data_IF_944030547654
#
_entry.id   IF_944030547654
#
_cell.length_a   1.000
_cell.length_b   1.000
_cell.length_c   1.000
_cell.angle_alpha   90.00
_cell.angle_beta   90.00
_cell.angle_gamma   90.00
#
_symmetry.space_group_name_H-M   'P 1'
#
loop_
_entity.id
_entity.type
_entity.pdbx_description
1 polymer ?
#
# COMPACT_ATOMS: atom_id res chain seq x y z
N UNK A 1 31.87 10.14 -5.60
CA UNK A 1 31.27 9.69 -5.37
C UNK A 1 31.32 8.91 -5.38
N UNK A 2 30.96 8.87 -5.18
CA UNK A 2 30.65 8.35 -4.63
C UNK A 2 30.25 7.48 -4.58
N UNK A 3 30.28 7.45 -4.09
CA UNK A 3 29.78 6.25 -4.41
C UNK A 3 29.40 5.56 -4.31
N UNK A 4 29.56 5.74 -4.41
CA UNK A 4 29.31 4.47 -4.49
C UNK A 4 29.37 3.36 -4.84
N UNK A 5 29.53 4.13 -4.75
CA UNK A 5 29.31 2.87 -4.80
C UNK A 5 29.99 1.96 -4.13
N UNK A 6 29.85 2.05 -4.20
CA UNK A 6 29.90 1.23 -3.63
C UNK A 6 29.24 0.37 -2.90
N UNK A 7 28.62 0.43 -3.51
CA UNK A 7 28.03 -0.72 -3.13
C UNK A 7 28.07 -1.87 -3.85
N UNK A 8 28.47 -1.40 -4.13
CA UNK A 8 28.46 -2.21 -4.55
C UNK A 8 28.77 -3.51 -4.16
N UNK A 9 29.20 -3.08 -4.37
CA UNK A 9 29.31 -4.40 -4.47
C UNK A 9 28.59 -5.38 -3.55
N UNK A 10 28.08 -5.41 -3.65
CA UNK A 10 27.56 -6.32 -2.90
C UNK A 10 26.62 -6.84 -3.98
N UNK A 11 27.09 -6.94 -4.24
CA UNK A 11 26.59 -7.37 -5.08
C UNK A 11 26.06 -8.29 -5.31
N UNK A 12 26.21 -8.25 -5.53
CA UNK A 12 26.05 -8.83 -6.38
C UNK A 12 24.38 -9.37 -6.34
N UNK A 13 24.07 -8.76 -6.21
CA UNK A 13 22.64 -9.46 -6.33
C UNK A 13 22.03 -8.86 -7.31
N UNK A 14 20.55 -9.25 -7.33
CA UNK A 14 19.85 -8.52 -8.27
C UNK A 14 19.51 -7.82 -8.41
N UNK A 15 19.04 -6.71 -9.44
CA UNK A 15 18.56 -5.75 -8.80
C UNK A 15 17.31 -5.54 -8.39
N UNK A 16 16.27 -4.83 -7.28
CA UNK A 16 15.51 -4.79 -6.87
C UNK A 16 14.71 -3.63 -7.49
N UNK A 17 13.72 -4.43 -8.02
CA UNK A 17 12.73 -2.94 -8.24
C UNK A 17 11.78 -2.76 -7.11
N UNK A 18 11.28 -1.29 -7.17
CA UNK A 18 10.53 -0.86 -6.04
C UNK A 18 9.26 0.00 -7.05
N UNK A 19 7.99 -0.12 -6.49
CA UNK A 19 7.20 0.55 -7.35
C UNK A 19 6.10 1.57 -6.63
N UNK A 20 5.80 2.57 -6.96
CA UNK A 20 4.96 3.47 -6.05
C UNK A 20 3.89 3.81 -7.04
N UNK A 21 2.68 4.25 -6.53
CA UNK A 21 1.39 4.49 -6.84
C UNK A 21 1.28 5.98 -7.04
N UNK A 22 1.06 6.66 -7.58
CA UNK A 22 0.16 8.42 -8.45
C UNK A 22 -0.90 8.22 -8.50
N UNK A 23 -1.37 8.43 -7.06
CA UNK A 23 -2.89 8.64 -6.85
C UNK A 23 -3.70 9.71 -7.79
N UNK A 24 -3.28 10.80 -8.26
CA UNK A 24 -3.60 11.60 -9.31
C UNK A 24 -3.62 12.88 -8.03
N UNK A 25 -3.30 13.03 -6.85
CA UNK A 25 -3.00 14.04 -6.16
C UNK A 25 -1.98 13.88 -5.24
N UNK A 26 -1.96 15.17 -4.48
CA UNK A 26 -0.54 15.28 -3.62
C UNK A 26 -0.47 14.27 -2.41
N UNK A 27 -0.26 13.32 -2.14
CA UNK A 27 -0.54 12.36 -0.89
C UNK A 27 0.97 12.22 -0.17
N UNK A 28 1.86 11.98 -1.07
CA UNK A 28 3.05 11.91 -0.91
C UNK A 28 2.80 9.95 -0.39
N UNK A 29 4.58 9.44 -0.83
CA UNK A 29 4.44 8.27 -0.42
C UNK A 29 4.26 7.17 0.43
N UNK A 30 4.70 7.76 1.98
CA UNK A 30 4.69 7.19 2.82
C UNK A 30 2.80 7.38 3.57
N UNK A 31 2.23 7.93 3.05
CA UNK A 31 0.85 8.01 2.99
C UNK A 31 0.39 7.23 1.95
N UNK A 32 0.80 7.32 1.07
CA UNK A 32 -0.11 6.12 0.28
C UNK A 32 0.73 4.70 0.77
N UNK A 33 1.24 4.33 1.31
CA UNK A 33 1.69 3.16 1.62
C UNK A 33 0.89 2.99 2.92
N UNK A 34 1.15 3.56 3.47
CA UNK A 34 -0.22 3.76 4.93
C UNK A 34 -1.57 3.48 4.16
N UNK A 35 -1.83 3.89 3.55
CA UNK A 35 -3.02 3.75 3.27
C UNK A 35 -3.35 2.26 2.46
N UNK A 36 -2.58 2.41 1.38
CA UNK A 36 -2.77 0.79 0.81
C UNK A 36 -2.42 -0.37 2.05
N UNK A 37 -2.09 -0.89 2.57
CA UNK A 37 -1.60 -1.04 4.07
C UNK A 37 -2.79 -1.13 5.16
N UNK A 38 -3.54 0.02 5.07
CA UNK A 38 -4.66 -0.24 5.78
C UNK A 38 -5.89 -0.52 4.85
N UNK A 39 -6.10 -0.41 3.92
CA UNK A 39 -6.82 -0.98 3.12
C UNK A 39 -6.94 -2.54 3.00
N UNK A 40 -6.32 -2.85 2.53
CA UNK A 40 -5.29 -4.60 2.59
C UNK A 40 -5.75 -5.00 4.42
N UNK A 41 -5.27 -4.25 4.83
CA UNK A 41 -6.00 -5.06 6.75
C UNK A 41 -7.23 -5.10 6.78
N UNK A 42 -7.65 -4.26 6.29
CA UNK A 42 -9.39 -3.99 6.77
C UNK A 42 -10.13 -5.45 5.64
N UNK A 43 -9.33 -5.91 4.60
CA UNK A 43 -9.95 -7.24 4.37
C UNK A 43 -9.80 -8.34 5.34
N UNK A 44 -8.98 -8.00 5.90
CA UNK A 44 -8.78 -9.63 7.20
C UNK A 44 -9.64 -9.23 8.45
N UNK A 45 -9.69 -8.23 8.59
CA UNK A 45 -9.87 -6.94 10.03
C UNK A 45 -10.84 -6.24 10.01
N UNK A 46 -12.22 -6.61 9.76
CA UNK A 46 -13.17 -4.96 9.66
C UNK A 46 -13.38 -4.17 10.63
N UNK A 47 -12.25 -4.16 11.48
CA UNK A 47 -12.28 -2.81 12.68
C UNK A 47 -11.11 -2.02 12.25
N UNK A 48 -11.16 -0.95 12.44
CA UNK A 48 -10.31 0.00 11.77
C UNK A 48 -9.51 0.37 12.89
N UNK A 49 -9.75 0.34 14.10
CA UNK A 49 -9.02 0.37 15.03
C UNK A 49 -7.55 -0.56 15.00
N UNK A 50 -7.67 -2.07 14.65
CA UNK A 50 -7.07 -3.24 14.47
C UNK A 50 -6.56 -2.91 13.14
N UNK A 51 -6.88 -2.49 12.30
CA UNK A 51 -6.19 -2.13 11.18
C UNK A 51 -5.42 -1.07 11.07
N UNK A 52 -5.52 -0.17 11.99
CA UNK A 52 -4.76 0.94 11.58
C UNK A 52 -3.55 0.49 12.37
N UNK A 53 -3.64 0.13 13.48
CA UNK A 53 -2.51 -0.57 14.47
C UNK A 53 -1.49 -1.07 13.52
N UNK A 54 -2.30 -2.46 12.55
CA UNK A 54 -1.31 -3.44 11.54
C UNK A 54 -1.11 -2.27 10.40
N UNK A 55 -1.08 -1.45 10.02
CA UNK A 55 -0.64 -0.26 9.15
C UNK A 55 0.71 0.53 10.05
N UNK A 56 0.37 0.20 11.34
CA UNK A 56 1.33 1.59 12.06
C UNK A 56 0.79 2.54 12.26
N UNK A 57 -0.46 2.63 12.16
CA UNK A 57 -0.92 4.43 12.00
C UNK A 57 -1.98 4.54 13.76
N UNK A 58 -2.49 5.47 14.03
CA UNK A 58 -3.66 5.48 14.65
C UNK A 58 -4.64 5.57 14.07
N UNK A 59 -6.10 5.49 15.46
CA UNK A 59 -6.99 5.17 14.55
C UNK A 59 -7.49 6.64 13.96
N UNK A 60 -7.29 7.95 14.88
CA UNK A 60 -7.45 9.20 13.75
C UNK A 60 -6.89 9.72 13.01
N UNK A 61 -5.39 9.17 13.31
CA UNK A 61 -4.46 9.55 11.80
C UNK A 61 -5.36 8.62 10.74
N UNK A 62 -5.67 7.52 10.82
CA UNK A 62 -6.04 6.57 9.97
C UNK A 62 -7.80 6.95 9.38
N UNK A 63 -8.50 7.08 10.20
CA UNK A 63 -9.21 8.56 9.90
C UNK A 63 -9.57 9.40 8.77
N UNK A 64 -8.08 10.19 9.42
CA UNK A 64 -7.98 11.35 8.66
C UNK A 64 -7.84 11.06 7.44
N UNK A 65 -6.82 10.22 7.13
CA UNK A 65 -6.10 9.23 6.09
C UNK A 65 -7.45 9.49 4.88
N UNK A 66 -8.11 8.32 5.36
CA UNK A 66 -9.15 7.65 4.53
C UNK A 66 -10.48 8.88 4.17
N UNK A 67 -10.33 10.08 4.97
CA UNK A 67 -11.30 10.87 5.23
C UNK A 67 -10.48 12.00 3.47
N UNK A 68 -9.63 12.29 3.61
CA UNK A 68 -8.91 13.06 2.73
C UNK A 68 -8.52 12.52 1.26
N UNK A 69 -8.56 10.77 1.31
CA UNK A 69 -8.27 10.40 0.15
C UNK A 69 -9.52 10.22 -0.58
N UNK A 70 -11.01 10.03 0.18
CA UNK A 70 -12.61 10.19 -0.14
C UNK A 70 -12.67 11.08 -0.67
N UNK A 71 -12.31 12.64 -0.64
CA UNK A 71 -12.38 13.86 -1.26
C UNK A 71 -11.52 14.04 -2.45
N UNK A 72 -10.54 13.72 -2.25
CA UNK A 72 -9.92 13.92 -3.56
C UNK A 72 -10.27 12.92 -4.50
N UNK A 73 -10.78 11.37 -4.04
CA UNK A 73 -11.07 10.89 -4.78
C UNK A 73 -12.41 11.20 -5.67
N UNK A 74 -13.16 11.29 -4.27
CA UNK A 74 -15.11 12.45 -4.48
C UNK A 74 -15.66 10.85 -4.48
N UNK A 75 -15.16 9.72 -3.66
CA UNK A 75 -15.90 8.65 -3.43
C UNK A 75 -15.37 8.02 -2.16
N UNK A 76 -15.99 7.24 -1.61
CA UNK A 76 -15.88 6.86 -0.07
C UNK A 76 -14.55 5.69 -0.63
N UNK A 77 -13.72 5.22 0.61
CA UNK A 77 -12.74 4.31 0.49
C UNK A 77 -13.66 2.80 1.11
N UNK A 78 -14.54 3.34 2.30
CA UNK A 78 -14.98 2.47 3.18
C UNK A 78 -15.63 2.73 3.59
N UNK A 79 -16.76 1.96 4.18
CA UNK A 79 -18.02 2.51 4.44
C UNK A 79 -17.94 0.99 6.26
N UNK A 80 -19.05 2.18 6.99
CA UNK A 80 -19.42 1.71 8.60
C UNK A 80 -20.47 0.72 8.21
N UNK A 81 -20.34 -0.46 8.79
CA UNK A 81 -21.82 -1.30 8.65
C UNK A 81 -22.39 -1.55 10.22
N UNK A 82 -23.19 -1.71 10.20
CA UNK A 82 -23.63 -2.08 11.53
C UNK A 82 -23.93 -3.52 11.45
N UNK A 83 -23.05 -3.79 12.87
CA UNK A 83 -22.95 -5.17 12.82
C UNK A 83 -21.79 -5.77 12.20
N UNK A 84 -21.07 -5.45 11.21
CA UNK A 84 -19.89 -5.93 10.62
C UNK A 84 -18.84 -5.08 10.60
N UNK A 85 -18.90 -4.15 11.15
CA UNK A 85 -17.68 -2.83 11.21
C UNK A 85 -17.41 -2.15 9.31
N UNK A 86 -15.82 -2.14 9.75
CA UNK A 86 -15.25 -1.39 8.82
C UNK A 86 -15.15 -2.27 7.56
N UNK A 87 -15.84 -1.45 6.03
CA UNK A 87 -15.27 -2.48 5.24
C UNK A 87 -15.34 -1.88 4.02
N UNK A 88 -14.67 -2.12 3.02
CA UNK A 88 -13.82 -1.89 2.17
C UNK A 88 -15.26 -1.49 1.17
N UNK A 89 -15.35 -0.09 0.43
CA UNK A 89 -16.01 0.03 -0.96
C UNK A 89 -15.33 -0.72 -2.14
N UNK A 90 -16.08 -0.55 -3.28
CA UNK A 90 -15.66 -0.75 -4.50
C UNK A 90 -14.45 0.13 -4.85
N UNK A 91 -14.35 0.52 -4.92
CA UNK A 91 -12.79 2.00 -4.78
C UNK A 91 -11.66 1.42 -4.11
N UNK A 92 -11.75 0.57 -2.74
CA UNK A 92 -11.30 0.37 -1.88
C UNK A 92 -10.71 -0.96 -2.13
N UNK A 93 -11.36 -1.58 -3.17
CA UNK A 93 -11.28 -3.19 -3.28
C UNK A 93 -10.42 -2.90 -4.36
N UNK A 94 -10.84 -2.30 -5.87
CA UNK A 94 -10.27 -2.05 -6.59
C UNK A 94 -8.53 -1.36 -6.59
N UNK A 95 -8.36 -0.30 -5.02
CA UNK A 95 -7.02 -0.23 -4.93
C UNK A 95 -6.50 -1.32 -4.84
N UNK A 96 -6.37 -2.45 -3.73
CA UNK A 96 -5.98 -3.23 -3.01
C UNK A 96 -5.42 -4.46 -3.99
N UNK A 97 -6.30 -4.29 -4.83
CA UNK A 97 -6.26 -5.61 -6.14
C UNK A 97 -5.49 -5.34 -6.96
N UNK A 98 -5.06 -3.74 -7.50
CA UNK A 98 -4.59 -3.22 -8.53
C UNK A 98 -3.07 -3.33 -7.48
N UNK A 99 -2.41 -3.18 -6.35
CA UNK A 99 -1.80 -2.97 -5.66
C UNK A 99 -1.07 -4.56 -5.30
N UNK A 100 -1.97 -5.71 -4.95
CA UNK A 100 -1.62 -7.07 -5.11
C UNK A 100 -1.13 -7.21 -6.57
N UNK A 101 -1.77 -6.86 -7.88
CA UNK A 101 -1.33 -7.41 -8.89
C UNK A 101 0.24 -6.72 -9.03
N UNK A 102 0.15 -5.63 -8.71
CA UNK A 102 1.79 -4.96 -9.26
C UNK A 102 2.50 -5.99 -8.03
N UNK A 103 2.74 -6.05 -7.19
CA UNK A 103 3.11 -7.04 -6.14
C UNK A 103 3.86 -7.95 -6.68
N UNK A 104 2.83 -8.96 -7.27
CA UNK A 104 2.89 -9.82 -8.00
C UNK A 104 3.62 -10.29 -8.96
N UNK A 105 3.55 -9.00 -9.82
CA UNK A 105 4.39 -8.91 -11.21
C UNK A 105 5.56 -8.77 -10.74
N UNK A 106 5.78 -7.96 -9.58
CA UNK A 106 7.12 -7.41 -9.59
C UNK A 106 8.55 -8.96 -8.82
N UNK A 107 7.48 -9.66 -8.21
CA UNK A 107 7.75 -10.76 -7.68
C UNK A 107 8.29 -11.55 -8.71
N UNK A 108 7.27 -11.74 -9.60
CA UNK A 108 7.72 -12.56 -10.91
C UNK A 108 9.43 -12.14 -11.82
N UNK A 109 9.49 -10.70 -11.75
CA UNK A 109 10.09 -10.14 -12.41
C UNK A 109 11.71 -10.45 -11.33
N UNK A 110 11.47 -10.67 -10.28
CA UNK A 110 12.67 -10.81 -9.06
C UNK A 110 13.13 -12.21 -9.63
N UNK A 111 12.49 -13.11 -10.01
CA UNK A 111 12.17 -14.48 -9.70
C UNK A 111 13.14 -14.52 -11.07
N UNK A 112 12.44 -14.48 -11.80
CA UNK A 112 13.16 -14.72 -12.85
C UNK A 112 14.95 -14.05 -12.74
N UNK A 113 15.01 -12.97 -12.62
CA UNK A 113 16.35 -12.66 -12.30
C UNK A 113 17.21 -13.11 -11.48
N UNK A 114 16.56 -13.93 -10.18
CA UNK A 114 17.53 -14.12 -9.50
C UNK A 114 17.85 -15.88 -10.02
N UNK A 115 17.01 -16.35 -11.12
CA UNK A 115 17.38 -17.59 -11.88
C UNK A 115 18.36 -17.98 -12.45
N UNK A 116 18.16 -16.42 -13.15
CA UNK A 116 19.72 -15.85 -14.04
C UNK A 116 20.79 -15.83 -13.95
N UNK A 117 20.92 -15.72 -12.60
CA UNK A 117 21.99 -15.30 -11.19
C UNK A 117 22.82 -16.46 -11.22
#
# INVERSE_FOLDING_TARGET
>A
MSKPATNRGKASSAPRLRWSWDLGFDLGEADTRRLLQLLTALLETPALGRAAAAAGMSYRAAWGLLRRCAEEFGLALVVMERGRGTRLTALGESLVEMDGAARLALDKVHAVWETRM
#
